data_IF_765729105074
#
_entry.id   IF_765729105074
#
_cell.length_a   1.000
_cell.length_b   1.000
_cell.length_c   1.000
_cell.angle_alpha   90.00
_cell.angle_beta   90.00
_cell.angle_gamma   90.00
#
_symmetry.space_group_name_H-M   'P 1'
#
loop_
_entity.id
_entity.type
_entity.pdbx_description
1 polymer ?
2 non-polymer ?
3 non-polymer ?
4 water ?
#
# COMPACT_ATOMS: atom_id res chain seq x y z
N UNK A 12 20.90 5.21 20.00
CA UNK A 12 19.73 5.52 20.87
C UNK A 12 18.41 5.51 20.10
N UNK A 13 18.24 6.49 19.22
CA UNK A 13 16.98 6.75 18.48
C UNK A 13 15.79 7.21 19.34
N UNK A 14 16.03 7.54 20.61
CA UNK A 14 14.95 7.96 21.51
C UNK A 14 14.27 9.25 21.03
N UNK A 15 15.07 10.28 20.71
CA UNK A 15 14.53 11.56 20.24
C UNK A 15 13.87 11.44 18.87
N UNK A 16 14.50 10.68 17.98
CA UNK A 16 13.93 10.43 16.66
C UNK A 16 12.58 9.71 16.75
N UNK A 17 12.48 8.73 17.65
CA UNK A 17 11.23 7.97 17.85
C UNK A 17 10.11 8.91 18.31
N UNK A 18 10.45 9.77 19.28
CA UNK A 18 9.50 10.74 19.82
C UNK A 18 8.97 11.63 18.67
N UNK A 19 9.89 12.15 17.87
CA UNK A 19 9.59 12.90 16.67
C UNK A 19 8.73 12.11 15.67
N UNK A 20 9.01 10.82 15.50
CA UNK A 20 8.24 9.98 14.57
C UNK A 20 6.77 9.85 14.99
N UNK A 21 6.54 9.64 16.28
CA UNK A 21 5.16 9.55 16.78
C UNK A 21 4.39 10.86 16.69
N UNK A 22 5.09 11.97 16.87
CA UNK A 22 4.47 13.30 16.69
C UNK A 22 4.03 13.54 15.24
N UNK A 23 4.89 13.20 14.29
CA UNK A 23 4.57 13.37 12.88
C UNK A 23 3.42 12.42 12.49
N UNK A 24 3.53 11.17 12.94
CA UNK A 24 2.48 10.16 12.73
C UNK A 24 1.08 10.66 13.12
N UNK A 25 0.97 11.29 14.30
CA UNK A 25 -0.31 11.82 14.77
C UNK A 25 -0.88 12.98 13.94
N UNK A 26 0.01 13.75 13.32
CA UNK A 26 -0.38 14.83 12.41
C UNK A 26 -0.75 14.37 10.99
N UNK A 27 -0.17 13.26 10.52
CA UNK A 27 -0.40 12.82 9.13
C UNK A 27 -1.43 11.71 8.96
N UNK A 28 -1.70 10.97 10.02
CA UNK A 28 -2.66 9.86 9.96
C UNK A 28 -4.08 10.39 9.71
N UNK A 29 -4.92 9.58 9.06
CA UNK A 29 -6.32 9.97 8.85
C UNK A 29 -7.03 10.15 10.19
N UNK A 30 -7.70 11.28 10.37
CA UNK A 30 -8.44 11.55 11.60
C UNK A 30 -9.69 10.69 11.68
N UNK A 31 -10.15 10.43 12.90
CA UNK A 31 -11.39 9.68 13.10
C UNK A 31 -12.55 10.32 12.35
N UNK A 32 -12.50 11.65 12.26
CA UNK A 32 -13.53 12.43 11.59
C UNK A 32 -13.62 12.16 10.09
N UNK A 33 -12.48 12.23 9.40
CA UNK A 33 -12.45 11.98 7.96
C UNK A 33 -12.81 10.53 7.67
N UNK A 34 -12.34 9.63 8.53
CA UNK A 34 -12.60 8.20 8.40
C UNK A 34 -14.10 7.91 8.38
N UNK A 35 -14.82 8.45 9.37
CA UNK A 35 -16.26 8.22 9.47
C UNK A 35 -17.05 8.84 8.32
N UNK A 36 -16.51 9.92 7.72
CA UNK A 36 -17.09 10.52 6.53
C UNK A 36 -16.90 9.62 5.30
N UNK A 37 -15.76 8.94 5.24
CA UNK A 37 -15.50 7.98 4.17
C UNK A 37 -16.44 6.77 4.29
N UNK A 38 -16.68 6.32 5.52
CA UNK A 38 -17.66 5.27 5.77
C UNK A 38 -19.07 5.69 5.35
N UNK A 39 -19.47 6.92 5.69
CA UNK A 39 -20.75 7.47 5.26
C UNK A 39 -20.86 7.52 3.73
N UNK A 40 -19.79 7.95 3.06
CA UNK A 40 -19.73 7.96 1.59
C UNK A 40 -19.91 6.55 0.99
N UNK A 41 -19.25 5.56 1.56
CA UNK A 41 -19.37 4.17 1.13
C UNK A 41 -20.82 3.69 1.24
N UNK A 42 -21.47 4.01 2.35
CA UNK A 42 -22.88 3.67 2.53
C UNK A 42 -23.78 4.26 1.45
N UNK A 43 -23.55 5.52 1.11
CA UNK A 43 -24.27 6.22 0.03
C UNK A 43 -24.07 5.51 -1.32
N UNK A 44 -22.81 5.24 -1.65
CA UNK A 44 -22.46 4.50 -2.85
C UNK A 44 -23.13 3.11 -2.92
N UNK A 45 -23.23 2.44 -1.78
CA UNK A 45 -23.89 1.14 -1.69
C UNK A 45 -25.38 1.22 -1.98
N UNK A 46 -26.01 2.31 -1.51
CA UNK A 46 -27.42 2.55 -1.77
C UNK A 46 -27.69 2.73 -3.26
N UNK A 47 -26.79 3.45 -3.94
CA UNK A 47 -26.89 3.65 -5.38
C UNK A 47 -26.75 2.32 -6.14
N UNK A 48 -25.80 1.49 -5.70
CA UNK A 48 -25.61 0.17 -6.30
C UNK A 48 -26.83 -0.73 -6.11
N UNK A 49 -27.41 -0.70 -4.91
CA UNK A 49 -28.60 -1.50 -4.59
C UNK A 49 -29.73 -1.26 -5.58
N UNK A 50 -29.92 0.01 -5.94
CA UNK A 50 -30.98 0.40 -6.88
C UNK A 50 -30.75 -0.16 -8.30
N UNK A 51 -29.52 -0.55 -8.59
CA UNK A 51 -29.13 -0.98 -9.93
C UNK A 51 -28.98 -2.50 -10.02
N UNK A 52 -28.34 -3.10 -9.02
CA UNK A 52 -28.11 -4.54 -8.95
C UNK A 52 -28.16 -5.00 -7.49
N UNK A 53 -29.28 -5.61 -7.09
CA UNK A 53 -29.46 -6.02 -5.68
C UNK A 53 -28.50 -7.13 -5.22
N UNK A 54 -28.00 -7.93 -6.15
CA UNK A 54 -27.10 -9.05 -5.85
C UNK A 54 -25.63 -8.63 -5.63
N UNK A 55 -25.21 -7.57 -6.32
CA UNK A 55 -23.83 -7.09 -6.26
C UNK A 55 -23.45 -6.53 -4.89
N UNK A 56 -22.18 -6.62 -4.53
CA UNK A 56 -21.67 -6.06 -3.29
C UNK A 56 -20.54 -5.07 -3.58
N UNK A 57 -20.60 -3.93 -2.91
CA UNK A 57 -19.55 -2.92 -3.02
C UNK A 57 -18.63 -3.02 -1.82
N UNK A 58 -17.35 -3.28 -2.06
CA UNK A 58 -16.39 -3.43 -0.96
C UNK A 58 -15.18 -2.51 -1.08
N UNK A 59 -14.64 -2.10 0.06
CA UNK A 59 -13.48 -1.23 0.12
C UNK A 59 -12.19 -2.04 0.22
N UNK A 60 -11.15 -1.57 -0.46
CA UNK A 60 -9.81 -2.15 -0.32
C UNK A 60 -8.79 -1.02 -0.23
N UNK A 61 -7.51 -1.36 -0.18
CA UNK A 61 -6.47 -0.35 -0.07
C UNK A 61 -6.37 0.22 1.33
N UNK A 62 -5.76 1.40 1.44
CA UNK A 62 -5.25 1.89 2.73
C UNK A 62 -6.32 2.27 3.75
N UNK A 63 -7.50 2.69 3.29
CA UNK A 63 -8.63 2.93 4.19
C UNK A 63 -9.12 1.66 4.88
N UNK A 64 -8.97 0.54 4.19
CA UNK A 64 -9.41 -0.75 4.70
C UNK A 64 -8.34 -1.39 5.56
N UNK A 65 -7.08 -1.21 5.19
CA UNK A 65 -5.98 -1.82 5.93
C UNK A 65 -5.54 -0.97 7.14
N UNK A 66 -6.00 0.27 7.18
CA UNK A 66 -5.65 1.20 8.26
C UNK A 66 -4.36 1.96 8.01
N UNK A 67 -3.94 2.03 6.76
CA UNK A 67 -2.66 2.62 6.42
C UNK A 67 -2.84 3.93 5.66
N UNK A 68 -3.90 4.66 6.01
CA UNK A 68 -4.31 5.87 5.30
C UNK A 68 -3.77 7.16 5.92
N UNK A 69 -3.27 8.03 5.06
CA UNK A 69 -2.92 9.38 5.42
C UNK A 69 -4.18 10.27 5.36
N UNK A 70 -4.07 11.50 5.87
CA UNK A 70 -5.11 12.51 5.70
C UNK A 70 -5.38 12.75 4.22
N UNK A 71 -6.63 13.12 3.89
CA UNK A 71 -7.04 13.42 2.51
C UNK A 71 -6.83 12.21 1.58
N UNK A 72 -7.16 11.04 2.10
CA UNK A 72 -6.99 9.78 1.39
C UNK A 72 -8.06 9.61 0.31
N UNK A 73 -7.68 8.97 -0.78
CA UNK A 73 -8.62 8.52 -1.81
C UNK A 73 -9.27 7.20 -1.40
N UNK A 74 -10.41 6.92 -1.99
CA UNK A 74 -11.15 5.70 -1.73
C UNK A 74 -10.93 4.72 -2.88
N UNK A 75 -10.68 3.45 -2.55
CA UNK A 75 -10.55 2.38 -3.53
C UNK A 75 -11.62 1.34 -3.29
N UNK A 76 -12.48 1.15 -4.27
CA UNK A 76 -13.63 0.26 -4.11
C UNK A 76 -13.69 -0.76 -5.22
N UNK A 77 -14.32 -1.90 -4.93
CA UNK A 77 -14.53 -2.97 -5.89
C UNK A 77 -15.97 -3.47 -5.81
N UNK A 78 -16.63 -3.53 -6.96
CA UNK A 78 -17.94 -4.15 -7.10
C UNK A 78 -17.75 -5.64 -7.34
N UNK A 79 -18.26 -6.45 -6.42
CA UNK A 79 -18.25 -7.91 -6.56
C UNK A 79 -19.58 -8.40 -7.10
N UNK A 80 -19.53 -9.23 -8.13
CA UNK A 80 -20.75 -9.73 -8.75
C UNK A 80 -20.53 -11.10 -9.38
N UNK A 81 -21.65 -11.74 -9.75
CA UNK A 81 -21.64 -12.99 -10.50
C UNK A 81 -20.73 -12.86 -11.73
N UNK A 82 -19.74 -13.75 -11.81
CA UNK A 82 -18.76 -13.72 -12.91
C UNK A 82 -19.39 -14.00 -14.28
N UNK A 83 -20.57 -14.63 -14.27
CA UNK A 83 -21.34 -14.89 -15.49
C UNK A 83 -22.00 -13.63 -16.02
N UNK A 84 -21.99 -12.55 -15.24
CA UNK A 84 -22.55 -11.28 -15.66
C UNK A 84 -21.44 -10.32 -16.10
N UNK A 85 -21.49 -9.94 -17.37
CA UNK A 85 -20.46 -9.07 -17.95
C UNK A 85 -20.41 -7.71 -17.27
N UNK A 86 -19.22 -7.35 -16.83
CA UNK A 86 -18.99 -6.21 -15.95
C UNK A 86 -19.30 -4.83 -16.56
N UNK A 87 -19.25 -4.71 -17.89
CA UNK A 87 -19.40 -3.41 -18.53
C UNK A 87 -20.83 -2.86 -18.47
N UNK A 88 -21.81 -3.75 -18.55
CA UNK A 88 -23.23 -3.37 -18.52
C UNK A 88 -23.62 -2.81 -17.16
N UNK A 89 -23.28 -3.53 -16.10
CA UNK A 89 -23.56 -3.07 -14.75
C UNK A 89 -22.71 -1.83 -14.42
N UNK A 90 -21.45 -1.83 -14.86
CA UNK A 90 -20.56 -0.67 -14.70
C UNK A 90 -21.19 0.61 -15.24
N UNK A 91 -21.75 0.54 -16.44
CA UNK A 91 -22.35 1.72 -17.08
C UNK A 91 -23.63 2.14 -16.33
N UNK A 92 -24.48 1.17 -16.02
CA UNK A 92 -25.67 1.42 -15.21
C UNK A 92 -25.33 2.07 -13.86
N UNK A 93 -24.32 1.53 -13.18
CA UNK A 93 -23.85 2.11 -11.91
C UNK A 93 -23.37 3.55 -12.13
N UNK A 94 -22.57 3.77 -13.17
CA UNK A 94 -22.04 5.09 -13.50
C UNK A 94 -23.17 6.12 -13.72
N UNK A 95 -24.16 5.76 -14.53
CA UNK A 95 -25.30 6.65 -14.78
C UNK A 95 -26.14 6.96 -13.54
N UNK A 96 -26.30 5.99 -12.64
CA UNK A 96 -26.94 6.23 -11.34
C UNK A 96 -26.16 7.21 -10.46
N UNK A 97 -24.83 7.10 -10.49
CA UNK A 97 -23.97 7.97 -9.71
C UNK A 97 -24.04 9.43 -10.18
N UNK A 98 -24.07 9.61 -11.49
CA UNK A 98 -24.25 10.96 -12.07
C UNK A 98 -25.59 11.54 -11.62
N UNK A 99 -26.67 10.78 -11.80
CA UNK A 99 -28.00 11.21 -11.39
C UNK A 99 -28.07 11.61 -9.91
N UNK A 100 -27.20 11.00 -9.10
CA UNK A 100 -27.16 11.24 -7.65
C UNK A 100 -26.19 12.38 -7.27
N UNK A 101 -25.57 13.01 -8.25
CA UNK A 101 -24.78 14.22 -8.01
C UNK A 101 -23.27 14.04 -7.96
N UNK A 102 -22.80 12.81 -8.16
CA UNK A 102 -21.36 12.56 -8.28
C UNK A 102 -20.91 12.97 -9.67
N UNK A 103 -19.64 13.37 -9.78
CA UNK A 103 -19.02 13.65 -11.06
C UNK A 103 -17.88 12.68 -11.27
N UNK A 104 -17.63 12.33 -12.52
CA UNK A 104 -16.49 11.49 -12.83
C UNK A 104 -16.53 10.91 -14.23
N UNK A 105 -15.69 9.91 -14.44
CA UNK A 105 -15.52 9.29 -15.75
C UNK A 105 -15.76 7.79 -15.71
N UNK A 106 -16.39 7.30 -16.78
CA UNK A 106 -16.48 5.87 -17.04
C UNK A 106 -15.47 5.52 -18.15
N UNK A 107 -14.62 4.55 -17.87
CA UNK A 107 -13.60 4.13 -18.82
C UNK A 107 -13.39 2.62 -18.80
N UNK A 108 -12.74 2.10 -19.84
CA UNK A 108 -12.43 0.68 -19.92
C UNK A 108 -11.10 0.45 -20.63
N UNK A 109 -10.14 -0.09 -19.87
CA UNK A 109 -8.86 -0.51 -20.44
C UNK A 109 -8.92 -2.01 -20.73
N UNK A 110 -8.79 -2.36 -22.01
CA UNK A 110 -9.00 -3.72 -22.50
C UNK A 110 -10.40 -4.24 -22.13
N UNK A 111 -10.49 -5.24 -21.25
CA UNK A 111 -11.77 -5.81 -20.83
C UNK A 111 -12.23 -5.28 -19.46
N UNK A 112 -11.36 -4.51 -18.82
CA UNK A 112 -11.55 -4.06 -17.44
C UNK A 112 -12.22 -2.67 -17.34
N UNK A 113 -13.50 -2.63 -16.93
CA UNK A 113 -14.16 -1.33 -16.73
C UNK A 113 -13.78 -0.71 -15.38
N UNK A 114 -13.76 0.63 -15.34
CA UNK A 114 -13.43 1.39 -14.14
C UNK A 114 -14.25 2.68 -14.09
N UNK A 115 -14.75 3.02 -12.90
CA UNK A 115 -15.36 4.33 -12.66
C UNK A 115 -14.43 5.16 -11.78
N UNK A 116 -14.13 6.37 -12.24
CA UNK A 116 -13.33 7.31 -11.46
C UNK A 116 -14.15 8.54 -11.07
N UNK A 117 -14.57 8.59 -9.81
CA UNK A 117 -15.29 9.74 -9.26
C UNK A 117 -14.31 10.80 -8.76
N UNK A 118 -14.58 12.05 -9.13
CA UNK A 118 -13.68 13.18 -8.85
C UNK A 118 -14.35 14.30 -8.06
N UNK A 119 -15.68 14.22 -7.91
CA UNK A 119 -16.41 15.24 -7.16
C UNK A 119 -17.74 14.73 -6.59
N UNK A 120 -18.25 15.47 -5.60
CA UNK A 120 -19.60 15.30 -5.08
C UNK A 120 -20.25 16.67 -4.92
N UNK A 121 -21.37 16.87 -5.61
CA UNK A 121 -22.02 18.18 -5.71
C UNK A 121 -23.30 18.30 -4.86
N UNK A 122 -23.67 17.24 -4.15
CA UNK A 122 -24.94 17.20 -3.43
C UNK A 122 -24.88 16.47 -2.08
N UNK A 123 -24.16 15.34 -2.05
CA UNK A 123 -24.21 14.43 -0.90
C UNK A 123 -23.33 14.86 0.29
N UNK A 124 -22.57 15.93 0.10
CA UNK A 124 -21.80 16.55 1.18
C UNK A 124 -20.44 15.93 1.49
N UNK A 125 -19.89 15.16 0.56
CA UNK A 125 -18.60 14.51 0.77
C UNK A 125 -17.41 15.28 0.17
N UNK A 126 -17.68 16.43 -0.44
CA UNK A 126 -16.62 17.33 -0.89
C UNK A 126 -16.54 17.60 -2.38
N UNK A 127 -16.06 18.80 -2.72
CA UNK A 127 -15.83 19.21 -4.11
C UNK A 127 -14.72 18.40 -4.79
N UNK A 128 -13.73 17.95 -4.02
CA UNK A 128 -12.69 17.06 -4.53
C UNK A 128 -12.72 15.69 -3.84
N UNK A 129 -13.92 15.10 -3.80
CA UNK A 129 -14.12 13.72 -3.36
C UNK A 129 -13.59 12.79 -4.44
N UNK A 130 -12.57 11.98 -4.11
CA UNK A 130 -11.95 11.07 -5.09
C UNK A 130 -12.15 9.59 -4.74
N UNK A 131 -12.62 8.83 -5.72
CA UNK A 131 -13.01 7.43 -5.50
C UNK A 131 -12.96 6.61 -6.79
N UNK A 132 -12.08 5.61 -6.81
CA UNK A 132 -11.97 4.69 -7.94
C UNK A 132 -12.76 3.41 -7.67
N UNK A 133 -13.55 3.02 -8.67
CA UNK A 133 -14.41 1.84 -8.57
C UNK A 133 -14.07 0.82 -9.66
N UNK A 134 -13.62 -0.35 -9.22
CA UNK A 134 -13.35 -1.47 -10.10
C UNK A 134 -14.43 -2.52 -10.03
N UNK A 135 -14.28 -3.55 -10.86
CA UNK A 135 -15.28 -4.59 -11.01
C UNK A 135 -14.65 -5.98 -11.00
N UNK A 136 -14.92 -6.73 -9.94
CA UNK A 136 -14.30 -8.03 -9.69
C UNK A 136 -12.77 -8.01 -9.59
N UNK A 137 -12.21 -6.92 -9.07
CA UNK A 137 -10.76 -6.86 -8.79
C UNK A 137 -10.50 -7.58 -7.47
N UNK A 138 -10.63 -8.90 -7.49
CA UNK A 138 -10.50 -9.69 -6.28
C UNK A 138 -9.07 -9.73 -5.72
N UNK A 139 -8.07 -9.67 -6.59
CA UNK A 139 -6.66 -9.67 -6.14
C UNK A 139 -6.33 -8.52 -5.19
N UNK A 140 -6.83 -7.32 -5.50
CA UNK A 140 -6.60 -6.15 -4.67
C UNK A 140 -7.22 -6.31 -3.28
N UNK A 141 -8.38 -6.97 -3.22
CA UNK A 141 -9.02 -7.29 -1.93
C UNK A 141 -8.09 -8.19 -1.12
N UNK A 142 -7.52 -9.20 -1.78
CA UNK A 142 -6.63 -10.15 -1.10
C UNK A 142 -5.30 -9.55 -0.63
N UNK A 143 -4.70 -8.72 -1.49
CA UNK A 143 -3.52 -7.92 -1.14
C UNK A 143 -3.77 -7.11 0.13
N UNK A 144 -4.93 -6.48 0.17
CA UNK A 144 -5.38 -5.65 1.31
C UNK A 144 -5.56 -6.49 2.60
N UNK A 145 -6.14 -7.67 2.46
CA UNK A 145 -6.25 -8.62 3.60
C UNK A 145 -4.89 -8.96 4.18
N UNK A 146 -3.91 -9.22 3.32
CA UNK A 146 -2.53 -9.45 3.77
C UNK A 146 -1.97 -8.26 4.57
N UNK A 147 -2.08 -7.04 4.02
CA UNK A 147 -1.58 -5.84 4.69
C UNK A 147 -2.32 -5.57 5.99
N UNK A 148 -3.63 -5.78 5.99
CA UNK A 148 -4.45 -5.65 7.20
C UNK A 148 -4.02 -6.61 8.30
N UNK A 149 -3.65 -7.83 7.91
CA UNK A 149 -3.21 -8.85 8.86
C UNK A 149 -1.88 -8.49 9.53
N UNK A 150 -0.93 -8.02 8.72
CA UNK A 150 0.35 -7.54 9.26
C UNK A 150 0.17 -6.34 10.18
N UNK A 151 -0.76 -5.45 9.83
CA UNK A 151 -1.02 -4.23 10.61
C UNK A 151 -1.58 -4.59 11.98
N UNK A 152 -2.36 -5.68 12.04
CA UNK A 152 -2.89 -6.18 13.32
C UNK A 152 -1.85 -6.94 14.14
N UNK A 153 -0.80 -7.43 13.49
CA UNK A 153 0.18 -8.30 14.13
C UNK A 153 1.23 -7.53 14.95
N UNK A 154 1.57 -6.32 14.51
CA UNK A 154 2.55 -5.50 15.24
C UNK A 154 2.20 -4.03 15.09
N UNK A 155 2.08 -3.34 16.23
CA UNK A 155 1.63 -1.95 16.29
C UNK A 155 2.62 -0.95 15.70
N UNK A 156 3.85 -1.39 15.48
CA UNK A 156 4.85 -0.51 14.86
C UNK A 156 4.66 -0.34 13.36
N UNK A 157 3.97 -1.27 12.70
CA UNK A 157 3.87 -1.21 11.23
C UNK A 157 3.14 0.04 10.73
N UNK A 158 1.99 0.32 11.32
CA UNK A 158 1.15 1.43 10.86
C UNK A 158 1.93 2.76 10.84
N UNK A 159 2.51 3.18 11.99
CA UNK A 159 3.23 4.45 11.96
C UNK A 159 4.44 4.39 11.03
N UNK A 160 5.12 3.26 10.96
CA UNK A 160 6.26 3.12 10.04
C UNK A 160 5.87 3.37 8.57
N UNK A 161 4.79 2.74 8.13
CA UNK A 161 4.29 2.89 6.75
C UNK A 161 3.88 4.33 6.44
N UNK A 162 3.08 4.93 7.32
CA UNK A 162 2.61 6.30 7.11
C UNK A 162 3.81 7.26 6.97
N UNK A 163 4.80 7.09 7.84
CA UNK A 163 6.00 7.92 7.79
C UNK A 163 6.74 7.76 6.46
N UNK A 164 6.88 6.50 6.02
CA UNK A 164 7.59 6.22 4.76
C UNK A 164 6.84 6.82 3.57
N UNK A 165 5.51 6.68 3.58
CA UNK A 165 4.65 7.24 2.53
C UNK A 165 4.73 8.77 2.49
N UNK A 166 4.72 9.39 3.67
CA UNK A 166 4.83 10.85 3.80
C UNK A 166 6.21 11.32 3.29
N UNK A 167 7.25 10.59 3.66
CA UNK A 167 8.61 10.88 3.20
C UNK A 167 8.71 10.80 1.68
N UNK A 168 8.27 9.69 1.10
CA UNK A 168 8.32 9.50 -0.35
C UNK A 168 7.55 10.58 -1.13
N UNK A 169 6.40 11.01 -0.60
CA UNK A 169 5.64 12.12 -1.18
C UNK A 169 6.41 13.43 -1.14
N UNK A 170 6.94 13.75 0.04
CA UNK A 170 7.71 14.99 0.20
C UNK A 170 8.95 15.03 -0.69
N UNK A 171 9.61 13.88 -0.87
CA UNK A 171 10.81 13.80 -1.72
C UNK A 171 10.55 13.62 -3.22
N UNK A 172 9.28 13.64 -3.61
CA UNK A 172 8.90 13.54 -5.03
C UNK A 172 9.34 12.21 -5.64
N UNK A 173 9.31 11.16 -4.83
CA UNK A 173 9.66 9.82 -5.29
C UNK A 173 8.46 8.86 -5.17
N UNK A 174 7.27 9.44 -5.08
CA UNK A 174 6.03 8.67 -5.00
C UNK A 174 5.13 9.00 -6.19
N UNK A 175 5.72 8.99 -7.38
CA UNK A 175 5.01 9.37 -8.62
C UNK A 175 5.15 8.34 -9.72
N UNK A 176 4.33 7.28 -9.67
CA UNK A 176 4.41 6.22 -10.68
C UNK A 176 4.22 6.70 -12.13
N UNK A 177 3.57 7.85 -12.32
CA UNK A 177 3.42 8.39 -13.68
C UNK A 177 4.64 9.14 -14.17
N UNK A 178 5.50 9.57 -13.25
CA UNK A 178 6.69 10.34 -13.62
C UNK A 178 7.99 9.63 -13.23
N UNK A 179 7.99 8.30 -13.34
CA UNK A 179 9.21 7.53 -13.20
C UNK A 179 9.62 7.08 -11.80
N UNK A 180 8.77 7.30 -10.80
CA UNK A 180 9.07 6.74 -9.47
C UNK A 180 8.07 5.68 -9.01
N UNK A 181 7.89 5.52 -7.70
CA UNK A 181 7.23 4.33 -7.15
C UNK A 181 5.87 4.59 -6.48
N UNK A 182 4.91 3.68 -6.68
CA UNK A 182 3.61 3.77 -6.01
C UNK A 182 3.73 3.60 -4.48
N UNK A 183 2.73 4.09 -3.76
CA UNK A 183 2.64 3.93 -2.31
C UNK A 183 2.64 2.46 -1.92
N UNK A 184 1.90 1.65 -2.68
CA UNK A 184 1.88 0.20 -2.44
C UNK A 184 3.28 -0.41 -2.55
N UNK A 185 4.06 0.05 -3.52
CA UNK A 185 5.46 -0.38 -3.66
C UNK A 185 6.33 -0.11 -2.44
N UNK A 186 6.19 1.10 -1.87
CA UNK A 186 6.84 1.45 -0.60
C UNK A 186 6.37 0.58 0.56
N UNK A 187 5.08 0.29 0.64
CA UNK A 187 4.55 -0.62 1.66
C UNK A 187 5.22 -2.01 1.58
N UNK A 188 5.39 -2.52 0.37
CA UNK A 188 6.04 -3.83 0.18
C UNK A 188 7.51 -3.81 0.53
N UNK A 189 8.19 -2.72 0.19
CA UNK A 189 9.57 -2.53 0.60
C UNK A 189 9.72 -2.52 2.12
N UNK A 190 8.77 -1.89 2.82
CA UNK A 190 8.73 -1.92 4.29
C UNK A 190 8.57 -3.36 4.81
N UNK A 191 7.57 -4.07 4.30
CA UNK A 191 7.27 -5.44 4.75
C UNK A 191 8.42 -6.38 4.47
N UNK A 192 9.03 -6.22 3.29
CA UNK A 192 10.16 -7.09 2.94
C UNK A 192 11.28 -6.92 3.97
N UNK A 193 11.54 -5.67 4.34
CA UNK A 193 12.58 -5.34 5.30
C UNK A 193 12.26 -5.99 6.66
N UNK A 194 11.01 -5.84 7.11
CA UNK A 194 10.59 -6.32 8.43
C UNK A 194 10.49 -7.84 8.53
N UNK A 195 10.29 -8.51 7.39
CA UNK A 195 10.18 -9.97 7.36
C UNK A 195 11.55 -10.63 7.12
N UNK A 196 12.24 -10.16 6.07
CA UNK A 196 13.38 -10.91 5.54
C UNK A 196 14.76 -10.30 5.78
N UNK A 197 14.80 -9.04 6.22
CA UNK A 197 16.09 -8.37 6.41
C UNK A 197 16.45 -8.21 7.89
N UNK A 198 15.57 -7.57 8.65
CA UNK A 198 15.92 -7.23 10.03
C UNK A 198 16.05 -8.51 10.86
N UNK A 199 17.00 -8.50 11.78
CA UNK A 199 17.24 -9.64 12.67
C UNK A 199 17.26 -9.16 14.11
N UNK A 200 16.46 -9.79 14.99
CA UNK A 200 15.46 -10.81 14.68
C UNK A 200 14.34 -10.19 13.83
N UNK A 201 13.60 -11.02 13.07
CA UNK A 201 12.56 -10.41 12.22
C UNK A 201 11.44 -9.78 13.07
N UNK A 202 10.81 -8.73 12.52
CA UNK A 202 9.65 -8.16 13.16
C UNK A 202 8.43 -9.04 12.88
N UNK A 203 8.38 -9.61 11.66
CA UNK A 203 7.24 -10.39 11.20
C UNK A 203 7.67 -11.73 10.63
N UNK A 204 6.85 -12.79 10.82
CA UNK A 204 7.07 -13.99 10.00
C UNK A 204 6.52 -13.76 8.59
N UNK A 205 6.89 -14.64 7.66
CA UNK A 205 6.30 -14.62 6.33
C UNK A 205 5.02 -15.47 6.35
N UNK A 206 3.86 -14.81 6.31
CA UNK A 206 2.57 -15.52 6.41
C UNK A 206 2.22 -16.39 5.20
N UNK A 207 2.86 -16.10 4.06
CA UNK A 207 2.64 -16.89 2.85
C UNK A 207 3.38 -18.21 2.89
N UNK A 208 4.51 -18.23 3.58
CA UNK A 208 5.39 -19.40 3.60
C UNK A 208 5.18 -20.25 4.86
N UNK A 209 4.23 -19.84 5.70
CA UNK A 209 3.88 -20.56 6.91
C UNK A 209 3.50 -22.03 6.65
N UNK A 210 3.90 -22.95 7.55
CA UNK A 210 3.47 -24.34 7.41
C UNK A 210 1.96 -24.51 7.63
N UNK A 211 1.29 -23.48 8.15
CA UNK A 211 -0.17 -23.50 8.36
C UNK A 211 -0.95 -22.91 7.20
N UNK A 212 -0.23 -22.36 6.21
CA UNK A 212 -0.86 -21.70 5.07
C UNK A 212 -1.66 -22.67 4.20
N UNK A 213 -2.91 -22.29 3.90
CA UNK A 213 -3.76 -23.08 3.03
C UNK A 213 -3.90 -22.42 1.65
N UNK A 214 -3.64 -23.19 0.60
CA UNK A 214 -3.78 -22.73 -0.78
C UNK A 214 -5.19 -22.19 -1.01
N UNK A 215 -5.28 -21.03 -1.66
CA UNK A 215 -6.53 -20.51 -2.15
C UNK A 215 -6.28 -19.82 -3.48
N UNK A 216 -6.87 -20.37 -4.54
CA UNK A 216 -6.64 -19.86 -5.89
C UNK A 216 -7.73 -18.86 -6.28
N UNK A 217 -7.32 -17.64 -6.60
CA UNK A 217 -8.22 -16.61 -7.09
C UNK A 217 -7.62 -16.03 -8.36
N UNK A 218 -8.41 -16.07 -9.44
CA UNK A 218 -7.97 -15.61 -10.78
C UNK A 218 -6.61 -16.17 -11.18
N UNK A 219 -6.43 -17.47 -10.96
CA UNK A 219 -5.19 -18.17 -11.30
C UNK A 219 -4.02 -18.01 -10.32
N UNK A 220 -4.15 -17.14 -9.32
CA UNK A 220 -3.05 -16.93 -8.37
C UNK A 220 -3.38 -17.47 -6.98
N UNK A 221 -2.35 -17.96 -6.28
CA UNK A 221 -2.50 -18.38 -4.89
C UNK A 221 -2.46 -17.16 -3.97
N UNK A 222 -3.60 -16.88 -3.33
CA UNK A 222 -3.70 -15.77 -2.38
C UNK A 222 -3.73 -16.25 -0.93
N UNK A 223 -3.40 -17.53 -0.73
CA UNK A 223 -3.38 -18.12 0.62
C UNK A 223 -2.28 -17.57 1.50
N UNK A 224 -2.62 -17.35 2.77
CA UNK A 224 -1.62 -17.03 3.80
C UNK A 224 -2.19 -17.38 5.17
N UNK A 225 -1.34 -17.56 6.17
CA UNK A 225 -1.81 -17.90 7.52
C UNK A 225 -2.43 -16.66 8.15
N UNK A 226 -3.75 -16.68 8.32
CA UNK A 226 -4.46 -15.52 8.85
C UNK A 226 -5.02 -15.76 10.25
N UNK A 227 -4.69 -16.91 10.83
CA UNK A 227 -5.03 -17.22 12.23
C UNK A 227 -4.06 -16.48 13.14
N UNK A 228 -4.26 -15.18 13.27
CA UNK A 228 -3.28 -14.29 13.90
C UNK A 228 -3.09 -14.53 15.39
N UNK A 229 -4.16 -14.90 16.08
CA UNK A 229 -4.11 -15.11 17.52
C UNK A 229 -3.11 -16.21 17.96
N UNK A 230 -2.79 -17.12 17.05
CA UNK A 230 -1.85 -18.21 17.37
C UNK A 230 -0.39 -17.89 17.06
N UNK A 231 -0.15 -16.74 16.43
CA UNK A 231 1.19 -16.32 16.06
C UNK A 231 1.88 -15.65 17.26
N UNK A 232 3.10 -16.10 17.60
CA UNK A 232 3.86 -15.49 18.69
C UNK A 232 4.28 -14.05 18.35
N UNK A 233 4.25 -13.14 19.36
CA UNK A 233 4.72 -11.78 19.16
C UNK A 233 6.18 -11.75 18.71
N UNK A 234 6.54 -10.69 17.99
CA UNK A 234 7.92 -10.48 17.54
C UNK A 234 8.95 -10.55 18.66
N UNK A 235 10.12 -11.10 18.37
CA UNK A 235 11.25 -11.05 19.30
C UNK A 235 12.22 -9.91 18.96
N UNK A 236 11.78 -9.02 18.07
CA UNK A 236 12.51 -7.79 17.81
C UNK A 236 11.91 -6.65 18.63
N UNK A 237 12.74 -6.04 19.47
CA UNK A 237 12.27 -5.00 20.41
C UNK A 237 12.65 -3.58 20.03
N UNK A 238 13.05 -3.37 18.78
CA UNK A 238 13.46 -2.05 18.30
C UNK A 238 12.34 -1.04 18.36
N UNK A 239 12.71 0.21 18.68
CA UNK A 239 11.80 1.34 18.63
C UNK A 239 11.44 1.65 17.17
N UNK A 240 10.35 2.41 16.98
CA UNK A 240 9.95 2.88 15.67
C UNK A 240 11.11 3.59 14.97
N UNK A 241 11.81 4.46 15.72
CA UNK A 241 12.96 5.18 15.19
C UNK A 241 14.05 4.29 14.66
N UNK A 242 14.37 3.23 15.42
CA UNK A 242 15.43 2.30 15.00
C UNK A 242 15.01 1.49 13.77
N UNK A 243 13.75 1.05 13.74
CA UNK A 243 13.20 0.35 12.57
C UNK A 243 13.35 1.20 11.31
N UNK A 244 12.94 2.47 11.39
CA UNK A 244 13.03 3.39 10.27
C UNK A 244 14.46 3.56 9.81
N UNK A 245 15.37 3.78 10.74
CA UNK A 245 16.78 3.96 10.38
C UNK A 245 17.37 2.73 9.67
N UNK A 246 17.09 1.53 10.18
CA UNK A 246 17.54 0.29 9.54
C UNK A 246 16.96 0.11 8.14
N UNK A 247 15.67 0.42 7.99
CA UNK A 247 14.98 0.46 6.70
C UNK A 247 15.70 1.37 5.68
N UNK A 248 15.94 2.62 6.06
CA UNK A 248 16.59 3.58 5.17
C UNK A 248 17.98 3.08 4.79
N UNK A 249 18.71 2.55 5.77
CA UNK A 249 20.05 1.97 5.59
C UNK A 249 20.09 0.80 4.62
N UNK A 250 19.17 -0.15 4.78
CA UNK A 250 19.13 -1.33 3.91
C UNK A 250 18.98 -0.95 2.44
N UNK A 251 18.00 -0.10 2.14
CA UNK A 251 17.79 0.30 0.75
C UNK A 251 18.79 1.34 0.23
N UNK A 252 19.43 2.07 1.14
CA UNK A 252 20.52 2.98 0.77
C UNK A 252 21.79 2.23 0.32
N UNK A 253 22.21 1.24 1.11
CA UNK A 253 23.57 0.69 1.00
C UNK A 253 23.69 -0.79 0.73
N UNK A 254 22.67 -1.57 1.13
CA UNK A 254 22.78 -3.03 1.09
C UNK A 254 22.01 -3.64 -0.07
N UNK A 255 20.73 -3.26 -0.21
CA UNK A 255 19.92 -3.79 -1.30
C UNK A 255 20.57 -3.53 -2.66
N UNK A 256 20.51 -4.52 -3.54
CA UNK A 256 21.14 -4.45 -4.86
C UNK A 256 20.08 -4.46 -5.98
N UNK A 257 19.52 -3.26 -6.30
CA UNK A 257 18.41 -3.16 -7.27
C UNK A 257 18.72 -3.65 -8.69
N UNK A 258 19.99 -3.70 -9.06
CA UNK A 258 20.38 -4.15 -10.40
C UNK A 258 20.24 -5.67 -10.59
N UNK A 259 20.39 -6.42 -9.50
CA UNK A 259 20.40 -7.88 -9.54
C UNK A 259 19.22 -8.56 -8.86
N UNK A 260 18.72 -7.92 -7.80
CA UNK A 260 17.85 -8.59 -6.85
C UNK A 260 16.40 -8.14 -6.94
N UNK A 261 15.51 -8.99 -6.45
CA UNK A 261 14.07 -8.73 -6.49
C UNK A 261 13.54 -8.73 -5.06
N UNK A 262 12.76 -7.71 -4.72
CA UNK A 262 12.01 -7.73 -3.47
C UNK A 262 10.91 -8.79 -3.62
N UNK A 263 10.93 -9.79 -2.74
CA UNK A 263 10.09 -10.98 -2.87
C UNK A 263 9.55 -11.49 -1.54
N UNK A 264 8.34 -12.05 -1.57
CA UNK A 264 7.75 -12.70 -0.40
C UNK A 264 7.61 -14.22 -0.58
N UNK A 265 8.25 -14.75 -1.62
CA UNK A 265 8.13 -16.17 -1.98
C UNK A 265 9.36 -17.04 -1.69
N UNK A 266 10.35 -16.48 -1.00
CA UNK A 266 11.54 -17.24 -0.66
C UNK A 266 11.80 -17.22 0.84
N UNK A 267 12.08 -18.40 1.44
CA UNK A 267 12.34 -18.48 2.87
C UNK A 267 13.42 -17.50 3.35
N UNK A 268 14.43 -17.26 2.53
CA UNK A 268 15.51 -16.33 2.85
C UNK A 268 15.41 -14.98 2.13
N UNK A 269 14.30 -14.75 1.43
CA UNK A 269 14.09 -13.50 0.70
C UNK A 269 15.03 -13.23 -0.46
N UNK A 270 15.72 -14.27 -0.92
CA UNK A 270 16.73 -14.12 -1.96
C UNK A 270 16.17 -14.53 -3.31
N UNK A 271 16.19 -13.60 -4.26
CA UNK A 271 15.69 -13.85 -5.61
C UNK A 271 16.36 -12.93 -6.61
N UNK A 272 16.92 -13.50 -7.68
CA UNK A 272 17.58 -12.72 -8.70
C UNK A 272 16.60 -12.36 -9.81
N UNK A 273 16.84 -11.23 -10.46
CA UNK A 273 16.09 -10.83 -11.64
C UNK A 273 16.19 -11.87 -12.77
N UNK A 274 17.35 -12.53 -12.87
CA UNK A 274 17.56 -13.55 -13.91
C UNK A 274 16.64 -14.76 -13.78
N UNK A 275 16.48 -15.27 -12.56
CA UNK A 275 15.55 -16.38 -12.29
C UNK A 275 14.13 -16.04 -12.72
N UNK A 276 13.74 -14.80 -12.49
CA UNK A 276 12.42 -14.31 -12.87
C UNK A 276 12.30 -14.03 -14.36
N UNK A 277 13.43 -13.79 -15.02
CA UNK A 277 13.42 -13.27 -16.39
C UNK A 277 12.99 -11.82 -16.40
N UNK A 278 13.42 -11.09 -15.36
CA UNK A 278 13.11 -9.69 -15.19
C UNK A 278 14.38 -8.88 -15.36
N UNK A 279 15.11 -9.19 -16.43
CA UNK A 279 16.38 -8.55 -16.73
C UNK A 279 16.18 -7.04 -16.94
N UNK A 295 9.03 -2.10 -17.20
CA UNK A 295 10.47 -2.04 -16.94
C UNK A 295 10.84 -2.90 -15.74
N UNK A 296 12.11 -3.26 -15.65
CA UNK A 296 12.62 -4.01 -14.50
C UNK A 296 13.82 -3.31 -13.86
N UNK A 297 13.85 -1.98 -13.92
CA UNK A 297 14.91 -1.20 -13.28
C UNK A 297 14.88 -1.47 -11.76
N UNK A 298 13.71 -1.30 -11.17
CA UNK A 298 13.46 -1.74 -9.79
C UNK A 298 12.46 -2.90 -9.84
N UNK A 299 12.79 -3.99 -9.16
CA UNK A 299 11.97 -5.20 -9.20
C UNK A 299 11.40 -5.54 -7.82
N UNK A 300 10.07 -5.48 -7.73
CA UNK A 300 9.30 -5.83 -6.54
C UNK A 300 8.18 -6.77 -6.99
N UNK A 301 8.31 -8.04 -6.62
CA UNK A 301 7.33 -9.06 -6.97
C UNK A 301 6.11 -8.96 -6.05
N UNK A 302 4.94 -8.62 -6.61
CA UNK A 302 3.67 -8.59 -5.88
C UNK A 302 3.52 -9.96 -5.17
N UNK A 303 3.19 -9.96 -3.87
CA UNK A 303 3.18 -11.24 -3.16
C UNK A 303 2.23 -12.31 -3.75
N UNK A 304 1.12 -11.89 -4.33
CA UNK A 304 0.14 -12.83 -4.88
C UNK A 304 0.19 -12.91 -6.39
N UNK A 305 0.11 -11.75 -7.05
CA UNK A 305 0.20 -11.69 -8.49
C UNK A 305 1.68 -11.64 -8.88
N UNK A 306 2.33 -12.80 -8.87
CA UNK A 306 3.81 -12.87 -8.95
C UNK A 306 4.37 -12.49 -10.33
N UNK A 307 3.52 -12.43 -11.32
CA UNK A 307 3.90 -11.93 -12.59
C UNK A 307 3.94 -10.41 -12.68
N UNK A 308 3.40 -9.71 -11.72
CA UNK A 308 3.37 -8.30 -11.70
C UNK A 308 4.59 -7.71 -10.96
N UNK A 309 5.39 -6.92 -11.64
CA UNK A 309 6.41 -6.12 -10.98
C UNK A 309 5.85 -4.72 -10.51
N UNK A 310 5.67 -4.58 -9.22
CA UNK A 310 5.10 -3.35 -8.65
C UNK A 310 6.02 -2.15 -8.97
N UNK A 311 7.32 -2.41 -9.12
CA UNK A 311 8.30 -1.37 -9.47
C UNK A 311 8.45 -1.06 -10.94
N UNK A 312 7.55 -1.58 -11.78
CA UNK A 312 7.64 -1.41 -13.23
C UNK A 312 7.55 0.05 -13.72
N UNK A 313 6.98 0.93 -12.89
CA UNK A 313 6.89 2.36 -13.22
C UNK A 313 8.22 3.11 -13.04
N UNK A 314 9.19 2.49 -12.37
CA UNK A 314 10.41 3.17 -11.97
C UNK A 314 11.42 3.25 -13.12
N UNK A 315 11.79 4.48 -13.48
CA UNK A 315 12.78 4.70 -14.54
C UNK A 315 14.19 4.69 -13.98
N UNK A 316 15.18 4.81 -14.88
CA UNK A 316 16.58 4.88 -14.46
C UNK A 316 16.86 6.10 -13.58
N UNK A 317 16.41 7.27 -14.04
CA UNK A 317 16.62 8.52 -13.30
C UNK A 317 15.80 8.53 -12.02
N UNK A 318 14.59 7.95 -12.09
CA UNK A 318 13.74 7.76 -10.91
C UNK A 318 14.38 6.92 -9.82
N UNK A 319 14.99 5.79 -10.20
CA UNK A 319 15.70 4.92 -9.25
C UNK A 319 16.89 5.66 -8.65
N UNK A 320 17.57 6.46 -9.48
CA UNK A 320 18.69 7.27 -9.01
C UNK A 320 18.27 8.18 -7.85
N UNK A 321 17.14 8.84 -8.02
CA UNK A 321 16.62 9.75 -7.00
C UNK A 321 16.09 9.00 -5.77
N UNK A 322 15.43 7.88 -5.98
CA UNK A 322 14.97 7.03 -4.86
C UNK A 322 16.14 6.60 -3.97
N UNK A 323 17.18 6.05 -4.59
CA UNK A 323 18.38 5.62 -3.87
C UNK A 323 19.09 6.80 -3.21
N UNK A 324 19.19 7.91 -3.93
CA UNK A 324 19.76 9.16 -3.40
C UNK A 324 19.05 9.61 -2.14
N UNK A 325 17.72 9.54 -2.15
CA UNK A 325 16.93 9.92 -0.97
C UNK A 325 17.05 8.93 0.20
N UNK A 326 17.07 7.62 -0.10
CA UNK A 326 17.40 6.60 0.90
C UNK A 326 18.75 6.90 1.58
N UNK A 327 19.75 7.26 0.75
CA UNK A 327 21.07 7.62 1.24
C UNK A 327 21.06 8.88 2.10
N UNK A 328 20.38 9.93 1.64
CA UNK A 328 20.28 11.18 2.38
C UNK A 328 19.57 11.00 3.73
N UNK A 329 18.55 10.14 3.75
CA UNK A 329 17.83 9.81 4.99
C UNK A 329 18.73 9.09 5.99
N UNK A 330 19.50 8.12 5.47
CA UNK A 330 20.44 7.36 6.29
C UNK A 330 21.51 8.27 6.90
N UNK A 331 22.10 9.14 6.06
CA UNK A 331 23.12 10.11 6.50
C UNK A 331 22.60 11.05 7.59
N UNK A 332 21.37 11.54 7.41
CA UNK A 332 20.73 12.41 8.41
C UNK A 332 20.64 11.74 9.79
N UNK A 333 20.13 10.51 9.82
CA UNK A 333 19.93 9.78 11.08
C UNK A 333 21.23 9.26 11.70
N UNK A 334 22.29 9.23 10.90
CA UNK A 334 23.60 8.78 11.35
C UNK A 334 24.52 9.95 11.71
N UNK A 335 24.05 11.17 11.43
CA UNK A 335 24.83 12.39 11.68
C UNK A 335 25.25 12.54 13.14
N UNK A 336 26.48 12.99 13.35
CA UNK A 336 27.00 13.24 14.69
C UNK A 336 27.06 14.73 14.98
N UNK A 337 26.42 15.51 14.11
CA UNK A 337 26.33 16.95 14.26
C UNK A 337 25.01 17.29 14.95
N UNK A 338 25.09 17.53 16.25
CA UNK A 338 23.89 17.71 17.07
C UNK A 338 23.56 19.19 17.29
N UNK A 339 22.26 19.55 17.31
CA UNK A 339 21.09 18.69 17.15
C UNK A 339 20.86 18.26 15.70
N UNK A 340 20.44 17.01 15.51
CA UNK A 340 20.08 16.52 14.17
C UNK A 340 18.74 17.14 13.76
N UNK A 341 18.70 17.80 12.59
CA UNK A 341 17.45 18.39 12.11
C UNK A 341 16.49 17.34 11.52
N UNK A 342 15.84 16.58 12.40
CA UNK A 342 14.93 15.50 12.00
C UNK A 342 13.81 15.96 11.07
N UNK A 343 13.38 17.21 11.22
CA UNK A 343 12.37 17.83 10.36
C UNK A 343 12.73 17.79 8.87
N UNK A 344 14.03 17.80 8.56
CA UNK A 344 14.47 17.82 7.16
C UNK A 344 14.17 16.51 6.43
N UNK A 345 13.90 15.46 7.20
CA UNK A 345 13.46 14.19 6.65
C UNK A 345 12.16 14.32 5.86
N UNK A 346 11.30 15.26 6.26
CA UNK A 346 10.01 15.46 5.60
C UNK A 346 9.89 16.81 4.90
N UNK A 347 11.02 17.49 4.71
CA UNK A 347 11.06 18.71 3.92
C UNK A 347 11.02 18.36 2.44
N UNK A 348 10.42 19.23 1.63
CA UNK A 348 10.31 19.02 0.19
C UNK A 348 11.67 19.13 -0.46
N UNK A 349 12.04 18.12 -1.24
CA UNK A 349 13.39 18.03 -1.83
C UNK A 349 13.73 19.21 -2.75
#
# INVERSE_FOLDING_TARGET
GSHMSYQKVPNSHKEFTKFCYEVYNEIKISDKEFKEKRAALDTLRLCLKRISPDAELVAFGSLESGLALKNSDMDLCVLMDSRVQSDTIALQFYEELIAEGFEGKFLQRARIPIIKLTSDTKNGFGASFQCDIGFNNRLAIHNTLLLSSYTKLDARLKPMVLLVKHWAKRKQINSPYFGTLSSYGYVLMVLYYLIHVIKPPVFPNLLLSPLKQEKIVDGFDVGFDDKLEDIPPSQNYSSLGSLLHGFFRFYAYKFEPREKVVTFRRPDGYLTKQEKGWTSATEHTGSADQIIKDRYILAIEDPFEISHNVGRTVSSSGLYRIRGEFMAASRLLNSRSYPIPYDSLFEEA
#
